data_IF_111983074292
#
_entry.id   IF_111983074292
#
_cell.length_a   1.000
_cell.length_b   1.000
_cell.length_c   1.000
_cell.angle_alpha   90.00
_cell.angle_beta   90.00
_cell.angle_gamma   90.00
#
_symmetry.space_group_name_H-M   'P 1'
#
loop_
_entity.id
_entity.type
_entity.pdbx_description
1 polymer ?
#
# COMPACT_ATOMS: atom_id res chain seq x y z
N UNK A 1 -13.74 7.40 27.34
CA UNK A 1 -12.54 6.04 27.31
C UNK A 1 -12.07 6.66 29.04
N UNK A 2 -11.86 5.12 29.81
CA UNK A 2 -11.54 5.11 30.89
C UNK A 2 -10.38 4.81 30.83
N UNK A 3 -9.06 5.31 31.56
CA UNK A 3 -7.98 4.85 31.74
C UNK A 3 -7.52 4.42 32.74
N UNK A 4 -5.97 4.13 32.69
CA UNK A 4 -5.43 3.29 33.97
C UNK A 4 -5.57 4.21 35.47
N UNK A 5 -5.65 3.17 36.51
CA UNK A 5 -5.52 3.91 37.68
C UNK A 5 -4.35 3.21 38.63
N UNK A 6 -4.05 2.43 37.98
CA UNK A 6 -2.55 2.21 38.54
C UNK A 6 -1.07 2.43 37.17
N UNK A 7 -0.49 1.66 37.62
CA UNK A 7 1.11 1.50 36.91
C UNK A 7 1.62 0.50 36.24
N UNK A 8 0.77 -1.11 36.57
CA UNK A 8 1.12 -2.14 36.24
C UNK A 8 0.28 -2.44 35.31
N UNK A 9 -1.00 -1.80 35.28
CA UNK A 9 -2.10 -2.87 34.48
C UNK A 9 -1.89 -2.27 32.81
N UNK A 10 -2.77 -3.06 32.16
CA UNK A 10 -2.83 -2.40 30.82
C UNK A 10 -4.43 -2.39 30.75
N UNK A 11 -5.27 -1.42 30.02
CA UNK A 11 -6.09 -0.80 29.66
C UNK A 11 -6.29 -0.87 28.25
N UNK A 12 -7.21 -2.04 27.65
CA UNK A 12 -7.58 -1.85 26.67
C UNK A 12 -8.77 -0.87 25.81
N UNK A 13 -8.90 -0.16 24.47
CA UNK A 13 -9.92 0.55 24.48
C UNK A 13 -10.11 0.50 22.81
N UNK A 14 -10.97 -0.20 22.47
CA UNK A 14 -11.14 -0.53 20.65
C UNK A 14 -11.87 0.79 20.30
N UNK A 15 -11.53 0.66 18.98
CA UNK A 15 -12.25 1.83 18.42
C UNK A 15 -13.53 0.98 17.73
N UNK A 16 -14.70 1.98 17.65
CA UNK A 16 -15.90 1.20 17.23
C UNK A 16 -16.02 0.47 15.63
N UNK A 17 -14.81 1.23 14.87
CA UNK A 17 -14.28 1.00 13.85
C UNK A 17 -13.31 1.21 13.62
N UNK A 18 -12.37 0.44 12.73
CA UNK A 18 -10.80 0.36 12.72
C UNK A 18 -10.44 1.79 11.77
N UNK A 19 -9.37 1.99 11.72
CA UNK A 19 -9.25 2.82 10.98
C UNK A 19 -7.96 2.89 9.59
N UNK A 20 -8.73 2.63 8.48
CA UNK A 20 -7.93 2.12 7.43
C UNK A 20 -6.89 3.55 6.98
N UNK A 21 -5.82 3.11 7.20
CA UNK A 21 -4.85 4.10 6.45
C UNK A 21 -4.12 3.88 5.03
N UNK A 22 -5.15 4.10 4.10
CA UNK A 22 -4.83 3.79 2.77
C UNK A 22 -3.90 5.07 2.14
N UNK A 23 -2.89 5.65 2.69
CA UNK A 23 -2.19 7.00 2.11
C UNK A 23 -0.90 6.71 2.96
N UNK A 24 0.18 7.85 3.14
CA UNK A 24 1.72 8.31 3.47
C UNK A 24 1.18 9.03 4.29
N UNK A 25 1.68 9.57 5.25
CA UNK A 25 1.88 10.45 6.33
C UNK A 25 0.28 10.52 7.34
N UNK A 26 -0.22 9.55 7.83
CA UNK A 26 -0.90 9.13 8.67
C UNK A 26 -0.39 9.02 10.55
N UNK A 27 -0.83 9.79 11.29
CA UNK A 27 0.06 9.80 12.72
C UNK A 27 -1.40 9.24 13.76
N UNK A 28 -0.88 9.01 14.50
CA UNK A 28 -1.99 8.53 15.61
C UNK A 28 -1.29 9.31 17.03
N UNK A 29 -1.65 10.05 17.24
CA UNK A 29 -1.42 11.35 18.70
C UNK A 29 -2.53 11.59 19.47
N UNK A 30 -1.78 10.84 20.73
CA UNK A 30 -2.43 10.81 22.20
C UNK A 30 -2.08 11.77 22.92
N UNK A 31 -3.41 12.08 23.38
CA UNK A 31 -3.88 13.76 24.06
C UNK A 31 -3.81 13.16 25.54
N UNK A 32 -3.15 13.45 26.58
CA UNK A 32 -3.52 13.20 28.23
C UNK A 32 -4.80 14.31 28.32
N UNK A 33 -5.81 13.66 29.04
CA UNK A 33 -6.91 14.38 29.80
C UNK A 33 -6.58 15.04 31.16
N UNK A 34 -6.01 13.84 31.81
CA UNK A 34 -5.95 13.76 33.15
C UNK A 34 -4.82 12.69 33.76
N UNK A 35 -4.14 12.72 34.76
CA UNK A 35 -3.07 11.80 34.97
C UNK A 35 -2.68 11.91 36.87
N UNK A 36 -2.72 11.25 37.44
CA UNK A 36 -2.04 10.59 39.03
C UNK A 36 -0.61 10.96 38.98
N UNK A 37 -0.31 12.08 39.60
CA UNK A 37 1.37 12.72 39.99
C UNK A 37 1.38 13.71 38.62
N UNK A 38 2.75 12.73 37.94
CA UNK A 38 3.23 13.49 36.26
C UNK A 38 2.47 12.25 35.79
N UNK A 39 1.88 13.01 34.03
CA UNK A 39 2.13 12.43 32.87
C UNK A 39 3.30 11.06 32.72
N UNK A 40 2.79 9.86 32.49
CA UNK A 40 3.53 8.81 32.09
C UNK A 40 2.62 8.07 31.17
N UNK A 41 2.94 7.57 29.94
CA UNK A 41 2.06 6.50 29.22
C UNK A 41 3.27 5.43 28.86
N UNK A 42 2.76 4.35 28.55
CA UNK A 42 3.11 3.48 27.64
C UNK A 42 1.76 3.02 27.28
N UNK A 43 2.59 2.91 25.64
CA UNK A 43 0.68 2.23 24.52
C UNK A 43 1.63 1.56 23.52
N UNK A 44 0.83 0.81 23.34
CA UNK A 44 0.59 -0.06 22.03
C UNK A 44 -0.20 0.04 21.04
N UNK A 45 -0.38 -0.23 19.55
CA UNK A 45 -1.42 0.57 18.55
C UNK A 45 -1.38 -1.17 17.73
N UNK A 46 -2.88 -1.37 17.83
CA UNK A 46 -3.03 -3.07 17.76
C UNK A 46 -3.50 -2.46 16.17
N UNK A 47 -2.84 -3.23 14.97
CA UNK A 47 -3.07 -2.35 14.00
C UNK A 47 -3.11 -3.92 13.02
N UNK A 48 -3.88 -4.49 11.88
CA UNK A 48 -3.45 -5.23 10.79
C UNK A 48 -3.10 -4.49 9.21
N UNK A 49 -2.62 -5.60 8.51
CA UNK A 49 -2.33 -5.14 7.07
C UNK A 49 -3.53 -5.37 6.39
N UNK A 50 -4.08 -4.78 5.85
CA UNK A 50 -5.29 -4.94 5.01
C UNK A 50 -5.02 -4.67 3.46
N UNK A 51 -3.76 -4.70 3.08
CA UNK A 51 -3.29 -4.72 1.77
C UNK A 51 -3.21 -5.84 0.87
N UNK A 52 -4.17 -6.05 -0.23
CA UNK A 52 -4.23 -7.43 -0.54
C UNK A 52 -2.54 -7.60 -1.03
N UNK A 53 -2.16 -9.08 -0.55
CA UNK A 53 -0.85 -9.33 -1.22
C UNK A 53 -0.78 -8.87 -2.83
N UNK A 54 0.67 -8.75 -2.52
CA UNK A 54 1.55 -8.35 -3.96
C UNK A 54 0.84 -9.11 -5.09
N UNK A 55 0.47 -8.78 -5.85
CA UNK A 55 -0.44 -9.41 -6.80
C UNK A 55 -1.52 -10.40 -7.00
N UNK A 56 -1.97 -10.26 -6.18
CA UNK A 56 -3.43 -10.71 -5.62
C UNK A 56 -4.42 -10.50 -6.63
N UNK A 57 -4.37 -9.28 -6.59
CA UNK A 57 -5.13 -8.34 -8.24
C UNK A 57 -4.65 -8.94 -9.63
N UNK A 58 -3.36 -9.15 -9.87
CA UNK A 58 -3.26 -9.36 -11.20
C UNK A 58 -3.21 -8.33 -12.24
N UNK A 59 -2.59 -7.28 -12.03
CA UNK A 59 -2.91 -5.81 -12.60
C UNK A 59 -2.39 -5.84 -13.48
N UNK A 60 -1.07 -6.92 -13.97
CA UNK A 60 -0.83 -6.83 -15.30
C UNK A 60 -1.53 -7.40 -16.39
N UNK A 61 -1.36 -6.63 -17.58
CA UNK A 61 -2.54 -6.77 -18.83
C UNK A 61 -1.44 -7.64 -20.03
N UNK A 62 -2.07 -7.74 -20.84
CA UNK A 62 -1.59 -8.64 -22.11
C UNK A 62 -0.47 -9.66 -21.92
N UNK A 63 -1.04 -10.33 -20.71
CA UNK A 63 -0.25 -11.68 -20.41
C UNK A 63 1.22 -11.34 -19.71
N UNK A 64 1.19 -10.14 -19.24
CA UNK A 64 2.41 -9.87 -18.05
C UNK A 64 2.40 -10.57 -16.99
N UNK A 65 3.43 -10.77 -16.92
CA UNK A 65 3.79 -11.75 -15.90
C UNK A 65 4.14 -10.42 -14.12
N UNK A 66 3.75 -11.15 -12.88
CA UNK A 66 3.22 -10.03 -12.07
C UNK A 66 4.54 -10.46 -10.82
N UNK A 67 4.99 -9.79 -10.65
CA UNK A 67 6.34 -10.04 -9.52
C UNK A 67 6.35 -9.30 -8.35
N UNK A 68 7.11 -8.92 -7.67
CA UNK A 68 7.07 -8.51 -6.02
C UNK A 68 8.27 -8.20 -5.82
N UNK A 69 8.54 -7.42 -5.18
CA UNK A 69 9.84 -6.84 -4.50
C UNK A 69 9.37 -5.89 -3.68
N UNK A 70 10.72 -5.31 -2.62
CA UNK A 70 10.40 -4.53 -1.28
C UNK A 70 9.42 -3.43 -1.22
N UNK A 71 9.34 -2.86 -2.11
CA UNK A 71 8.65 -1.69 -2.51
C UNK A 71 6.87 -2.07 -3.00
N UNK A 72 6.88 -2.79 -3.47
CA UNK A 72 5.15 -3.65 -4.18
C UNK A 72 5.05 -4.66 -5.26
N UNK A 73 4.17 -4.66 -6.00
CA UNK A 73 4.52 -5.32 -7.11
C UNK A 73 4.97 -4.85 -8.25
N UNK A 74 5.28 -5.02 -9.53
CA UNK A 74 5.32 -4.95 -10.37
C UNK A 74 5.28 -5.81 -11.87
N UNK A 75 4.72 -5.62 -13.06
CA UNK A 75 5.07 -5.90 -14.27
C UNK A 75 5.99 -6.35 -15.06
N UNK A 76 6.54 -7.63 -15.55
CA UNK A 76 7.36 -8.31 -16.55
C UNK A 76 6.27 -8.25 -17.76
N UNK A 77 6.50 -7.03 -18.45
CA UNK A 77 5.77 -7.07 -19.69
C UNK A 77 6.64 -8.54 -20.58
N UNK A 78 5.68 -8.56 -21.29
CA UNK A 78 5.85 -9.48 -22.72
C UNK A 78 6.47 -8.08 -23.92
N UNK A 79 6.74 -9.45 -24.85
CA UNK A 79 7.55 -9.03 -26.15
C UNK A 79 6.67 -7.45 -26.84
N UNK A 80 6.72 -6.82 -27.46
CA UNK A 80 5.76 -5.86 -27.82
C UNK A 80 4.62 -5.20 -26.99
N UNK A 81 4.83 -5.32 -25.45
CA UNK A 81 4.29 -4.88 -24.31
C UNK A 81 4.44 -3.79 -23.65
N UNK A 82 4.06 -2.20 -23.07
CA UNK A 82 4.76 -1.14 -22.39
C UNK A 82 4.33 -0.88 -21.31
N UNK A 83 4.29 0.46 -20.59
CA UNK A 83 3.96 0.91 -19.58
C UNK A 83 4.21 0.09 -17.90
N UNK A 84 3.53 0.53 -17.17
CA UNK A 84 3.55 -0.01 -15.63
C UNK A 84 2.81 -1.38 -15.56
N UNK A 85 1.97 -1.63 -16.19
CA UNK A 85 0.96 -2.53 -16.14
C UNK A 85 1.11 -3.23 -17.38
N UNK A 86 1.83 -3.13 -18.65
CA UNK A 86 1.83 -3.75 -19.59
C UNK A 86 0.88 -3.33 -20.25
N UNK A 87 0.16 -1.93 -20.14
CA UNK A 87 -1.06 -1.63 -21.72
C UNK A 87 -0.83 -0.91 -22.52
N UNK A 88 0.43 -0.71 -22.85
CA UNK A 88 0.78 -0.51 -24.21
C UNK A 88 1.45 -0.91 -24.91
N UNK A 89 1.48 -0.77 -26.27
CA UNK A 89 2.25 -1.94 -27.15
C UNK A 89 3.62 -0.78 -27.56
N UNK A 90 4.02 -1.75 -27.46
CA UNK A 90 5.83 -1.56 -27.98
C UNK A 90 5.76 -1.14 -29.63
N UNK A 91 5.05 -0.60 -29.97
CA UNK A 91 5.21 -0.71 -32.02
C UNK A 91 6.64 -0.37 -32.26
N UNK A 92 7.17 -1.21 -33.17
CA UNK A 92 8.59 -0.54 -34.20
C UNK A 92 7.70 -0.03 -35.45
N UNK A 93 7.86 1.84 -35.34
CA UNK A 93 7.42 2.23 -36.58
C UNK A 93 8.60 1.50 -37.48
N UNK A 94 8.11 0.04 -38.63
CA UNK A 94 9.04 0.56 -40.00
C UNK A 94 8.74 1.16 -40.54
N UNK A 95 9.73 1.75 -41.13
CA UNK A 95 10.02 2.68 -42.85
C UNK A 95 9.69 1.75 -43.67
N UNK A 96 8.60 1.81 -44.64
CA UNK A 96 8.64 1.21 -46.08
C UNK A 96 8.02 1.79 -46.67
N UNK A 97 9.12 2.32 -47.75
CA UNK A 97 8.92 3.28 -48.78
C UNK A 97 8.96 5.09 -48.04
N UNK A 98 7.64 5.65 -48.21
CA UNK A 98 7.60 7.32 -47.72
C UNK A 98 6.12 6.95 -46.62
N UNK A 99 6.23 5.99 -46.05
CA UNK A 99 5.29 5.41 -44.63
C UNK A 99 6.03 4.79 -43.92
N UNK A 100 5.44 5.44 -42.28
CA UNK A 100 5.61 4.46 -41.59
C UNK A 100 4.42 3.63 -41.09
N UNK A 101 4.78 2.55 -40.88
CA UNK A 101 3.93 1.49 -40.37
C UNK A 101 4.13 0.97 -39.47
N UNK A 102 2.98 0.45 -38.17
CA UNK A 102 2.73 -0.10 -37.20
C UNK A 102 3.00 -1.54 -37.78
N UNK A 103 4.16 -2.41 -37.41
CA UNK A 103 4.62 -3.90 -37.22
C UNK A 103 4.29 -3.93 -35.40
N UNK A 104 3.35 -5.23 -35.77
CA UNK A 104 2.51 -6.39 -34.70
C UNK A 104 3.88 -6.86 -34.71
#
# INVERSE_FOLDING_TARGET
>A
MRGNYDGGSYVTHFLDSPITLYYTNRLVKLIPKSWHGKPCMRFELIACDNRPPPCQSNPCLNGGECNRNETGDFCTCKQGFTGINCQDYEGQWIQRGRGFYFST
#
